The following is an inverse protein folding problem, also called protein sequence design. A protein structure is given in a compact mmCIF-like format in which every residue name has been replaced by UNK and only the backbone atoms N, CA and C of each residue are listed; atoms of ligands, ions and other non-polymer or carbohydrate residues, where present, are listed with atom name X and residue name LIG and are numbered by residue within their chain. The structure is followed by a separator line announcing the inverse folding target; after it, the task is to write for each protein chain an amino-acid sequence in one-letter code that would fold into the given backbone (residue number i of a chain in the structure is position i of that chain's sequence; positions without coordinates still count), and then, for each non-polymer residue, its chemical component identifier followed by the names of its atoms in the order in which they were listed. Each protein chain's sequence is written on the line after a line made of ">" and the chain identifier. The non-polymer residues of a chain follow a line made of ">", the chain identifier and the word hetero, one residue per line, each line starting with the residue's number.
data_IF_878765492546
#
_entry.id   IF_878765492546
#
_cell.length_a   1.000
_cell.length_b   1.000
_cell.length_c   1.000
_cell.angle_alpha   90.00
_cell.angle_beta   90.00
_cell.angle_gamma   90.00
#
_symmetry.space_group_name_H-M   'P 1'
#
loop_
_entity.id
_entity.type
_entity.pdbx_description
1 polymer ?
#
# COMPACT_ATOMS: atom_id res chain seq x y z
N UNK A 1 38.06 -22.25 -61.14
CA UNK A 1 38.70 -20.53 -60.56
C UNK A 1 37.51 -19.90 -60.47
N UNK A 2 36.49 -19.80 -60.64
CA UNK A 2 35.29 -18.71 -60.43
C UNK A 2 34.37 -19.31 -58.89
N UNK A 3 34.39 -20.42 -58.64
CA UNK A 3 33.91 -21.10 -57.84
C UNK A 3 34.41 -20.31 -55.85
N UNK A 4 36.13 -20.08 -56.18
CA UNK A 4 36.64 -19.37 -54.94
C UNK A 4 36.06 -18.39 -54.86
N UNK A 5 35.80 -17.29 -55.30
CA UNK A 5 35.88 -15.91 -55.23
C UNK A 5 34.48 -15.53 -54.95
N UNK A 6 33.57 -16.24 -55.06
CA UNK A 6 31.70 -16.25 -54.76
C UNK A 6 31.76 -16.35 -53.26
N UNK A 7 32.87 -17.38 -52.60
CA UNK A 7 32.77 -17.62 -51.53
C UNK A 7 33.16 -16.67 -50.76
N UNK A 8 34.12 -15.51 -50.59
CA UNK A 8 34.73 -14.53 -50.02
C UNK A 8 33.59 -13.32 -50.17
N UNK A 9 32.93 -13.05 -51.61
CA UNK A 9 31.98 -12.06 -51.50
C UNK A 9 30.95 -12.38 -50.50
N UNK A 10 30.41 -13.52 -50.29
CA UNK A 10 29.69 -13.97 -49.62
C UNK A 10 29.89 -13.60 -47.63
N UNK A 11 30.87 -14.14 -47.52
CA UNK A 11 31.44 -13.76 -46.20
C UNK A 11 31.48 -12.44 -45.93
N UNK A 12 32.22 -11.67 -46.92
CA UNK A 12 32.10 -9.93 -46.70
C UNK A 12 30.69 -9.23 -47.01
N UNK A 13 30.10 -9.71 -47.19
CA UNK A 13 28.69 -9.55 -47.33
C UNK A 13 27.92 -9.48 -45.56
N UNK A 14 28.17 -11.00 -45.42
CA UNK A 14 27.34 -11.11 -43.81
C UNK A 14 28.07 -10.76 -42.94
N UNK A 15 29.56 -9.94 -43.17
CA UNK A 15 30.22 -9.25 -42.18
C UNK A 15 29.98 -7.90 -42.09
N UNK A 16 29.40 -7.34 -43.42
CA UNK A 16 28.93 -6.09 -43.59
C UNK A 16 27.24 -5.85 -43.05
N UNK A 17 26.42 -6.82 -42.58
CA UNK A 17 25.28 -7.07 -42.24
C UNK A 17 25.40 -7.38 -40.52
N UNK A 18 26.30 -8.22 -39.85
CA UNK A 18 26.58 -8.02 -38.80
C UNK A 18 26.52 -6.95 -37.83
N UNK A 19 27.46 -5.59 -37.83
CA UNK A 19 27.71 -4.67 -37.53
C UNK A 19 26.25 -3.98 -37.26
N UNK A 20 25.18 -3.82 -37.95
CA UNK A 20 24.31 -2.66 -37.38
C UNK A 20 23.70 -3.80 -36.23
N UNK A 21 23.53 -4.79 -35.86
CA UNK A 21 22.53 -5.74 -35.13
C UNK A 21 23.07 -5.54 -33.69
N UNK A 22 24.55 -4.87 -33.16
CA UNK A 22 24.91 -5.20 -31.97
C UNK A 22 24.58 -3.46 -31.93
N UNK A 23 24.59 -2.86 -32.53
CA UNK A 23 24.26 -0.74 -32.02
C UNK A 23 23.32 -0.63 -31.55
N UNK A 24 22.08 -1.37 -32.41
CA UNK A 24 20.63 -1.44 -32.22
C UNK A 24 20.30 -2.08 -30.68
N UNK A 25 20.84 -3.08 -30.54
CA UNK A 25 21.05 -4.02 -28.85
C UNK A 25 20.71 -2.67 -27.92
N UNK A 26 21.93 -2.25 -27.65
CA UNK A 26 22.65 -1.34 -26.74
C UNK A 26 21.87 -0.05 -26.38
N UNK A 27 21.47 0.63 -27.07
CA UNK A 27 20.59 1.48 -27.72
C UNK A 27 18.91 1.16 -27.16
N UNK A 28 18.84 0.19 -27.46
CA UNK A 28 17.30 -0.51 -26.76
C UNK A 28 17.26 -0.63 -25.30
N UNK A 29 18.24 -1.32 -24.75
CA UNK A 29 18.12 -1.84 -23.59
C UNK A 29 19.05 -0.30 -22.28
N UNK A 30 19.52 0.78 -23.22
CA UNK A 30 20.14 1.86 -22.74
C UNK A 30 18.65 2.53 -22.34
N UNK A 31 17.17 2.81 -23.63
CA UNK A 31 15.96 3.67 -23.34
C UNK A 31 15.19 2.32 -22.23
N UNK A 32 15.38 1.44 -22.68
CA UNK A 32 14.38 0.14 -21.47
C UNK A 32 14.89 0.62 -19.90
N UNK A 33 16.28 0.95 -19.80
CA UNK A 33 16.71 1.22 -18.47
C UNK A 33 15.96 2.68 -18.01
N UNK A 34 16.03 3.76 -18.91
CA UNK A 34 15.58 5.06 -18.53
C UNK A 34 14.09 5.06 -18.17
N UNK A 35 13.22 4.40 -19.15
CA UNK A 35 12.16 3.99 -19.30
C UNK A 35 11.62 3.44 -17.68
N UNK A 36 12.28 2.76 -17.20
CA UNK A 36 12.29 1.67 -15.87
C UNK A 36 12.21 2.57 -14.54
N UNK A 37 13.53 3.64 -14.71
CA UNK A 37 13.81 4.70 -13.88
C UNK A 37 12.88 5.35 -13.94
N UNK A 38 12.00 5.62 -15.00
CA UNK A 38 11.17 6.64 -14.78
C UNK A 38 9.68 6.52 -14.39
N UNK A 39 9.52 4.79 -14.95
CA UNK A 39 8.33 3.97 -14.59
C UNK A 39 8.33 3.68 -12.57
N UNK A 40 10.12 3.64 -12.26
CA UNK A 40 9.50 4.08 -10.53
C UNK A 40 9.59 4.92 -10.10
N UNK A 41 10.07 6.21 -10.62
CA UNK A 41 9.95 7.77 -10.22
C UNK A 41 8.25 7.84 -9.92
N UNK A 42 7.56 7.78 -10.73
CA UNK A 42 6.19 7.52 -11.32
C UNK A 42 5.32 6.32 -10.34
N UNK A 43 6.21 5.42 -10.11
CA UNK A 43 5.20 4.83 -9.27
C UNK A 43 5.26 4.96 -8.06
N UNK A 44 6.35 5.17 -7.39
CA UNK A 44 6.43 5.85 -5.88
C UNK A 44 5.99 7.21 -5.88
N UNK A 45 5.80 8.04 -6.39
CA UNK A 45 4.67 9.31 -5.92
C UNK A 45 3.16 8.76 -6.04
N UNK A 46 3.01 7.59 -6.88
CA UNK A 46 1.75 7.22 -7.36
C UNK A 46 1.32 6.57 -6.07
N UNK A 47 1.73 5.61 -5.59
CA UNK A 47 1.50 4.78 -4.67
C UNK A 47 1.33 5.02 -3.44
N UNK A 48 2.33 6.09 -2.80
CA UNK A 48 3.52 6.24 -1.35
C UNK A 48 2.08 6.61 -0.46
N UNK A 49 1.14 7.73 -1.49
CA UNK A 49 -0.36 8.33 -0.32
C UNK A 49 -0.92 7.15 -0.08
N UNK A 50 -1.92 6.10 -0.59
CA UNK A 50 -2.63 4.71 -0.25
C UNK A 50 -1.47 4.11 0.24
N UNK A 51 -0.54 3.38 0.56
CA UNK A 51 0.59 2.63 1.43
C UNK A 51 0.53 3.34 2.62
N UNK A 52 1.04 4.66 2.79
CA UNK A 52 0.92 5.32 4.43
C UNK A 52 -0.80 5.84 4.70
N UNK A 53 -1.94 5.88 3.86
CA UNK A 53 -3.35 5.22 3.98
C UNK A 53 -3.70 4.08 4.81
N UNK A 54 -2.97 3.00 4.44
CA UNK A 54 -3.06 1.80 4.81
C UNK A 54 -2.52 1.41 5.97
N UNK A 55 -1.38 2.01 6.60
CA UNK A 55 -0.87 1.75 7.97
C UNK A 55 -1.53 1.90 8.74
N UNK A 56 -2.21 3.77 8.39
CA UNK A 56 -3.03 4.24 9.45
C UNK A 56 -4.56 3.57 9.73
N UNK A 57 -5.24 2.88 8.36
CA UNK A 57 -6.20 2.01 8.92
C UNK A 57 -6.33 0.96 9.42
N UNK A 58 -4.88 0.12 9.31
CA UNK A 58 -4.66 -1.33 9.95
C UNK A 58 -4.21 -0.82 11.33
N UNK A 59 -3.70 0.02 12.03
CA UNK A 59 -2.91 0.62 12.95
C UNK A 59 -4.05 1.11 13.98
N UNK A 60 -5.47 1.54 13.58
CA UNK A 60 -6.50 1.56 14.71
C UNK A 60 -7.58 0.59 14.81
N UNK A 61 -7.90 0.96 15.75
CA UNK A 61 -9.34 -0.10 16.22
C UNK A 61 -9.08 -1.24 16.51
N UNK A 62 -7.59 -1.59 17.21
CA UNK A 62 -7.17 -2.61 17.45
C UNK A 62 -7.83 -3.05 19.20
N UNK A 63 -7.59 -2.46 19.95
CA UNK A 63 -7.96 -2.39 21.78
C UNK A 63 -9.49 -1.82 21.57
N UNK A 64 -10.64 -2.58 21.77
CA UNK A 64 -11.27 -2.07 22.51
C UNK A 64 -12.02 -1.79 23.89
N UNK A 65 -11.30 -2.33 24.85
CA UNK A 65 -10.87 -2.21 26.34
C UNK A 65 -9.73 -2.08 26.59
N UNK A 66 -9.08 -1.33 27.71
CA UNK A 66 -7.69 -1.56 28.33
C UNK A 66 -8.07 -2.36 29.28
N UNK A 67 -9.50 -2.95 29.83
CA UNK A 67 -9.20 -3.60 31.11
C UNK A 67 -9.08 -4.98 31.12
N UNK A 68 -9.08 -5.21 32.35
CA UNK A 68 -8.80 -6.72 32.58
C UNK A 68 -9.93 -7.94 32.00
N UNK A 69 -9.71 -8.52 31.28
CA UNK A 69 -11.25 -9.62 31.23
C UNK A 69 -10.93 -10.96 32.06
N UNK A 70 -11.73 -12.02 32.43
CA UNK A 70 -11.59 -13.38 32.89
C UNK A 70 -11.00 -13.68 31.90
N UNK A 71 -10.10 -15.39 32.20
CA UNK A 71 -10.10 -16.42 31.63
C UNK A 71 -10.95 -16.69 30.39
N UNK A 72 -10.66 -16.86 29.40
CA UNK A 72 -11.09 -17.69 28.09
C UNK A 72 -12.55 -16.55 27.79
N UNK A 73 -12.90 -15.47 28.33
CA UNK A 73 -13.47 -14.44 27.56
C UNK A 73 -13.21 -14.19 26.15
N UNK A 74 -14.50 -14.36 25.29
CA UNK A 74 -14.17 -14.22 24.21
C UNK A 74 -14.90 -12.84 23.39
N UNK A 75 -14.36 -12.05 22.60
CA UNK A 75 -14.35 -11.12 21.70
C UNK A 75 -14.87 -11.18 20.29
N UNK A 76 -15.85 -10.84 19.55
CA UNK A 76 -16.21 -10.90 18.06
C UNK A 76 -16.47 -9.59 17.86
N UNK A 77 -15.72 -9.38 17.04
CA UNK A 77 -16.29 -7.90 16.22
C UNK A 77 -16.54 -7.91 14.74
N UNK A 78 -17.48 -7.21 14.42
CA UNK A 78 -17.57 -6.66 12.94
C UNK A 78 -17.36 -4.97 13.01
N UNK A 79 -16.61 -4.30 12.30
CA UNK A 79 -15.92 -2.70 12.35
C UNK A 79 -15.94 -2.17 10.75
N UNK A 80 -15.93 -1.30 10.83
CA UNK A 80 -16.58 -0.58 9.77
C UNK A 80 -15.27 0.52 9.83
N UNK A 81 -14.22 0.60 8.83
CA UNK A 81 -13.16 1.82 8.78
C UNK A 81 -13.76 2.45 7.83
N UNK A 82 -13.56 4.11 8.36
CA UNK A 82 -14.15 5.22 7.29
C UNK A 82 -12.41 6.36 7.39
N UNK A 83 -11.43 5.91 5.97
CA UNK A 83 -10.50 6.90 5.59
C UNK A 83 -10.95 8.19 4.70
N UNK A 84 -10.32 9.34 5.34
CA UNK A 84 -10.69 10.49 5.18
C UNK A 84 -9.39 10.99 4.38
N UNK A 85 -9.97 10.74 3.04
CA UNK A 85 -8.56 11.09 2.10
C UNK A 85 -8.27 12.87 1.93
N UNK A 86 -6.83 13.27 2.42
CA UNK A 86 -6.24 14.71 2.69
C UNK A 86 -6.48 15.24 0.79
N UNK A 87 -6.48 16.38 1.02
CA UNK A 87 -7.03 17.05 -0.34
C UNK A 87 -4.90 17.12 -0.77
N UNK A 88 -3.95 17.01 -0.06
CA UNK A 88 -2.69 17.31 -0.27
C UNK A 88 -2.28 16.08 -0.19
N UNK A 89 -2.78 15.03 -0.38
CA UNK A 89 -2.30 13.47 -1.25
C UNK A 89 -3.07 13.16 -2.24
N UNK A 90 -3.84 13.72 -3.04
CA UNK A 90 -4.95 13.35 -3.90
C UNK A 90 -3.65 13.34 -5.19
N UNK A 91 -2.74 14.51 -4.97
CA UNK A 91 -2.59 14.99 -6.28
C UNK A 91 -1.03 15.23 -6.21
N UNK A 92 0.16 14.96 -6.94
CA UNK A 92 1.43 15.15 -7.01
C UNK A 92 1.88 16.07 -8.59
N UNK A 93 3.00 16.62 -8.14
CA UNK A 93 3.36 17.73 -9.25
C UNK A 93 4.51 16.78 -10.19
N UNK A 94 4.75 16.39 -11.50
CA UNK A 94 5.55 16.52 -12.33
C UNK A 94 6.72 17.16 -12.69
N UNK A 95 7.37 17.07 -13.50
CA UNK A 95 8.61 18.26 -14.23
C UNK A 95 8.84 16.90 -15.44
N UNK A 96 9.37 17.60 -16.54
CA UNK A 96 9.96 16.89 -17.78
C UNK A 96 11.54 16.81 -17.03
N UNK A 97 12.00 17.59 -16.05
CA UNK A 97 13.58 17.07 -15.31
C UNK A 97 13.42 15.73 -14.73
N UNK A 98 12.08 15.21 -14.75
CA UNK A 98 12.46 14.20 -13.55
C UNK A 98 12.37 12.76 -14.01
N UNK A 99 12.16 12.76 -15.54
CA UNK A 99 12.63 11.82 -16.23
C UNK A 99 13.75 11.52 -17.16
N UNK A 100 14.18 10.73 -17.45
CA UNK A 100 15.09 10.11 -18.38
C UNK A 100 14.96 10.33 -19.98
N UNK A 101 13.61 9.37 -20.03
CA UNK A 101 13.49 9.13 -21.62
C UNK A 101 11.91 9.64 -21.74
N UNK A 102 10.99 10.45 -20.70
CA UNK A 102 9.51 10.39 -20.90
C UNK A 102 9.37 11.60 -20.78
N UNK A 103 8.46 12.64 -21.69
CA UNK A 103 7.82 14.14 -21.40
C UNK A 103 6.83 14.01 -21.31
N UNK A 104 6.30 15.22 -20.60
CA UNK A 104 4.55 15.63 -20.87
C UNK A 104 4.58 16.10 -22.45
N UNK A 105 3.75 15.19 -22.77
CA UNK A 105 3.33 15.47 -24.26
C UNK A 105 3.05 16.76 -24.48
N UNK A 106 1.99 17.33 -24.33
CA UNK A 106 1.41 18.93 -24.22
C UNK A 106 2.26 19.73 -24.13
N UNK A 107 4.04 19.55 -24.23
CA UNK A 107 4.82 20.44 -24.26
C UNK A 107 5.25 21.25 -23.25
N UNK A 108 4.13 21.08 -21.80
CA UNK A 108 3.99 21.49 -20.62
C UNK A 108 5.54 21.43 -20.17
N UNK A 109 6.17 22.34 -19.58
CA UNK A 109 7.36 21.79 -18.40
C UNK A 109 7.41 20.60 -17.01
N UNK A 110 5.79 21.49 -16.37
CA UNK A 110 5.21 20.47 -15.77
C UNK A 110 4.06 20.16 -15.67
N UNK A 111 3.47 18.92 -15.15
CA UNK A 111 2.02 19.16 -14.65
C UNK A 111 1.84 18.46 -13.38
N UNK A 112 0.23 18.47 -12.89
CA UNK A 112 -0.28 17.75 -11.83
C UNK A 112 -0.99 16.48 -12.48
N UNK A 113 -0.76 15.18 -11.42
CA UNK A 113 -1.24 14.11 -11.76
C UNK A 113 -1.75 13.65 -10.72
N UNK A 114 -2.66 12.80 -10.53
CA UNK A 114 -3.33 11.87 -9.58
C UNK A 114 -2.66 10.88 -9.06
N UNK A 115 -2.34 11.23 -7.40
CA UNK A 115 -2.33 9.45 -7.00
C UNK A 115 -3.05 8.35 -6.87
N UNK A 116 -2.78 7.26 -6.32
CA UNK A 116 -3.33 5.99 -6.46
C UNK A 116 -4.76 6.42 -5.54
N UNK A 117 -4.87 7.18 -4.33
CA UNK A 117 -6.01 7.69 -4.04
C UNK A 117 -6.86 8.46 -4.25
N UNK A 118 -6.29 9.41 -5.15
CA UNK A 118 -6.78 10.99 -5.96
C UNK A 118 -7.46 11.07 -6.40
N UNK A 119 -7.95 12.35 -7.10
CA UNK A 119 -8.76 12.76 -8.27
C UNK A 119 -7.77 13.69 -9.34
N UNK A 120 -7.94 13.66 -10.54
CA UNK A 120 -7.54 14.14 -11.24
C UNK A 120 -7.15 13.47 -12.72
N UNK A 121 -7.26 14.78 -13.44
CA UNK A 121 -6.95 14.20 -15.07
C UNK A 121 -5.75 13.78 -15.49
N UNK A 122 -6.10 12.33 -16.02
CA UNK A 122 -4.76 11.78 -16.63
C UNK A 122 -3.84 12.85 -17.64
N UNK A 123 -3.10 12.42 -17.58
CA UNK A 123 -2.06 12.96 -19.18
C UNK A 123 -1.37 12.02 -19.91
N UNK A 124 -0.75 12.28 -20.98
CA UNK A 124 -0.01 11.45 -21.76
C UNK A 124 1.65 12.24 -21.70
N UNK A 125 2.48 11.31 -21.07
CA UNK A 125 3.87 11.18 -21.30
C UNK A 125 4.43 10.46 -23.05
N UNK A 126 4.74 10.47 -23.09
CA UNK A 126 5.23 10.57 -24.75
C UNK A 126 7.01 10.51 -24.82
N UNK A 127 8.06 9.52 -25.20
CA UNK A 127 9.60 9.08 -24.96
C UNK A 127 9.49 8.55 -26.70
N UNK A 128 10.84 8.31 -26.44
CA UNK A 128 11.03 7.25 -28.09
C UNK A 128 11.97 6.02 -27.31
N UNK A 129 11.24 5.10 -28.40
CA UNK A 129 12.62 3.91 -27.28
C UNK A 129 12.86 3.07 -28.45
N UNK A 130 14.28 3.13 -28.89
CA UNK A 130 14.91 2.75 -29.93
C UNK A 130 14.67 2.94 -31.29
N UNK A 131 14.06 4.61 -31.62
CA UNK A 131 13.53 5.58 -32.47
C UNK A 131 11.93 5.12 -33.15
N UNK A 132 11.31 4.79 -31.82
CA UNK A 132 9.58 4.13 -32.04
C UNK A 132 9.17 5.18 -31.03
N UNK A 133 8.56 5.96 -31.26
CA UNK A 133 7.97 6.75 -30.34
C UNK A 133 6.40 6.19 -29.15
N UNK A 134 6.90 6.14 -27.77
CA UNK A 134 6.04 5.28 -27.08
C UNK A 134 5.43 6.84 -26.47
N UNK A 135 3.74 6.40 -26.00
CA UNK A 135 3.18 7.06 -25.65
C UNK A 135 2.17 6.58 -24.13
N UNK A 136 2.01 7.05 -23.22
CA UNK A 136 1.98 6.51 -21.64
C UNK A 136 0.94 7.00 -21.07
N UNK A 137 -0.60 6.83 -21.11
CA UNK A 137 -1.48 7.71 -20.38
C UNK A 137 -1.18 6.92 -18.69
N UNK A 138 -0.87 8.72 -17.90
CA UNK A 138 -0.86 8.42 -16.43
C UNK A 138 -2.06 7.82 -15.25
N UNK A 139 -2.19 6.91 -15.08
CA UNK A 139 -2.91 6.01 -13.97
C UNK A 139 -4.05 6.96 -13.26
N UNK A 140 -5.41 6.59 -13.63
CA UNK A 140 -6.52 7.08 -12.72
C UNK A 140 -5.58 7.16 -11.17
N UNK A 141 -6.27 7.85 -9.95
CA UNK A 141 -6.55 7.43 -8.94
C UNK A 141 -8.01 7.17 -8.36
N UNK A 142 -8.62 6.68 -7.03
CA UNK A 142 -9.84 5.95 -7.05
C UNK A 142 -10.89 6.99 -7.05
N UNK A 143 -10.53 8.36 -6.71
CA UNK A 143 -11.21 9.20 -6.79
C UNK A 143 -12.46 9.24 -5.61
N UNK A 144 -11.96 9.15 -4.38
CA UNK A 144 -13.29 8.80 -3.20
C UNK A 144 -12.89 10.13 -2.22
N UNK A 145 -13.52 10.34 -1.70
CA UNK A 145 -13.13 11.38 -0.60
C UNK A 145 -13.17 10.74 0.91
N UNK A 146 -13.99 9.69 0.72
CA UNK A 146 -13.59 8.51 2.21
C UNK A 146 -13.58 7.14 1.77
N UNK A 147 -12.76 6.13 1.74
CA UNK A 147 -12.27 4.68 1.52
C UNK A 147 -13.13 4.07 2.29
N UNK A 148 -14.15 3.19 2.65
CA UNK A 148 -14.50 2.60 3.62
C UNK A 148 -14.18 1.29 3.47
N UNK A 149 -13.81 0.00 4.48
CA UNK A 149 -13.67 -1.08 4.06
C UNK A 149 -13.52 -1.59 5.88
N UNK A 150 -14.41 -2.83 5.61
CA UNK A 150 -15.01 -3.71 6.79
C UNK A 150 -13.87 -4.66 7.40
N UNK A 151 -13.70 -4.73 8.29
CA UNK A 151 -12.96 -5.98 8.86
C UNK A 151 -13.74 -6.63 10.50
N UNK A 152 -13.08 -7.75 10.40
CA UNK A 152 -13.43 -8.78 11.48
C UNK A 152 -12.62 -8.50 12.47
N UNK A 153 -12.46 -8.22 14.02
CA UNK A 153 -11.69 -8.79 15.10
C UNK A 153 -11.92 -9.71 15.88
N UNK A 154 -11.17 -10.26 16.57
CA UNK A 154 -11.28 -11.03 17.39
C UNK A 154 -10.08 -10.65 18.64
N UNK A 155 -10.39 -11.32 19.75
CA UNK A 155 -9.91 -11.04 20.97
C UNK A 155 -10.58 -12.66 22.05
N UNK A 156 -9.22 -13.11 22.56
CA UNK A 156 -9.40 -14.15 23.60
C UNK A 156 -8.36 -14.04 24.78
N UNK A 157 -9.28 -13.74 25.72
CA UNK A 157 -8.27 -13.27 27.06
C UNK A 157 -8.29 -14.80 27.84
N UNK A 158 -6.36 -14.76 28.06
CA UNK A 158 -5.72 -15.39 28.69
C UNK A 158 -5.30 -15.21 29.99
N UNK A 159 -4.29 -15.69 30.31
CA UNK A 159 -3.81 -15.96 31.78
C UNK A 159 -3.39 -14.36 32.05
N UNK A 160 -3.27 -13.65 33.55
CA UNK A 160 -2.91 -12.28 34.11
C UNK A 160 -3.09 -11.17 33.56
N UNK A 161 -4.68 -11.30 32.92
CA UNK A 161 -4.54 -10.05 31.78
C UNK A 161 -3.91 -9.81 30.72
N UNK A 162 -3.51 -11.14 29.69
CA UNK A 162 -3.43 -11.12 28.45
C UNK A 162 -4.21 -11.33 27.98
N UNK A 163 -4.23 -10.99 26.79
CA UNK A 163 -5.21 -10.77 25.65
C UNK A 163 -4.51 -11.24 23.94
N UNK A 164 -4.84 -12.39 23.41
CA UNK A 164 -4.52 -12.45 22.33
C UNK A 164 -5.76 -11.78 21.40
N UNK A 165 -5.12 -11.12 20.29
CA UNK A 165 -6.23 -10.45 19.49
C UNK A 165 -5.43 -10.48 17.77
N UNK A 166 -6.91 -10.36 16.94
CA UNK A 166 -6.96 -11.01 15.47
C UNK A 166 -7.40 -10.19 15.05
N UNK A 167 -7.11 -9.31 13.68
CA UNK A 167 -7.96 -8.26 12.64
C UNK A 167 -7.92 -9.02 11.47
N UNK A 168 -8.53 -9.35 10.47
CA UNK A 168 -8.86 -9.73 9.25
C UNK A 168 -9.69 -9.09 8.33
N UNK A 169 -9.32 -8.33 7.15
CA UNK A 169 -10.20 -7.93 6.09
C UNK A 169 -10.00 -8.94 4.80
N UNK A 170 -11.35 -9.41 4.47
CA UNK A 170 -11.37 -9.76 3.52
C UNK A 170 -10.83 -8.79 1.91
N UNK A 171 -10.27 -9.03 0.97
CA UNK A 171 -10.09 -8.62 -0.05
C UNK A 171 -11.28 -7.70 -0.30
N UNK A 172 -11.42 -6.81 -0.47
CA UNK A 172 -12.40 -5.52 -1.02
C UNK A 172 -11.93 -4.84 -1.96
N UNK A 173 -12.89 -4.71 -2.96
CA UNK A 173 -12.83 -4.25 -3.94
C UNK A 173 -13.25 -2.56 -3.90
N UNK A 174 -12.16 -1.69 -4.34
CA UNK A 174 -12.12 -0.15 -4.48
C UNK A 174 -12.47 0.37 -6.18
N UNK A 175 -12.89 0.14 -6.44
CA UNK A 175 -13.13 0.80 -7.92
C UNK A 175 -11.68 -0.55 -9.04
N UNK A 176 -10.89 0.86 -8.67
CA UNK A 176 -9.90 0.13 -9.51
C UNK A 176 -8.89 -0.46 -8.70
N UNK A 177 -9.06 -0.39 -7.32
CA UNK A 177 -7.91 -1.06 -5.95
C UNK A 177 -8.36 -2.61 -5.73
N UNK A 178 -8.23 -3.33 -4.75
CA UNK A 178 -7.93 -4.15 -3.91
C UNK A 178 -7.53 -3.80 -2.71
N UNK A 179 -7.59 -3.99 -1.39
CA UNK A 179 -7.55 -3.83 0.05
C UNK A 179 -7.47 -4.89 0.68
N UNK A 180 -6.66 -5.54 1.37
CA UNK A 180 -6.72 -6.59 2.13
C UNK A 180 -5.82 -6.37 3.54
N UNK A 181 -6.22 -6.89 4.38
CA UNK A 181 -5.15 -6.72 5.79
C UNK A 181 -5.69 -8.29 6.52
N UNK A 182 -4.52 -8.57 7.14
CA UNK A 182 -4.61 -9.37 8.18
C UNK A 182 -3.50 -9.00 9.78
N UNK A 183 -3.99 -9.19 10.81
CA UNK A 183 -3.07 -9.49 11.39
C UNK A 183 -3.19 -10.00 12.93
N UNK A 184 -2.34 -9.94 13.81
CA UNK A 184 -2.16 -10.72 15.21
C UNK A 184 -1.68 -9.81 15.77
N UNK A 185 -2.10 -9.55 17.69
CA UNK A 185 -1.59 -8.87 18.28
C UNK A 185 -1.68 -9.51 19.70
N UNK A 186 -0.76 -8.90 20.55
CA UNK A 186 -0.85 -9.28 22.38
C UNK A 186 -1.38 -7.96 23.37
N UNK A 187 -2.54 -8.02 23.67
CA UNK A 187 -2.86 -7.36 24.94
C UNK A 187 -2.46 -7.25 26.50
N UNK A 188 -1.95 -6.75 26.96
CA UNK A 188 -1.24 -7.51 28.29
C UNK A 188 -2.35 -5.88 29.47
N UNK A 189 -2.94 -6.08 30.48
CA UNK A 189 -3.20 -4.84 31.00
C UNK A 189 -2.57 -4.71 32.24
N UNK A 190 -1.91 -3.86 32.32
CA UNK A 190 -1.00 -2.72 33.14
C UNK A 190 -1.56 -2.69 34.71
N UNK A 191 -2.69 -1.94 34.61
CA UNK A 191 -3.45 -2.13 35.57
C UNK A 191 -3.68 -2.30 36.86
N UNK A 192 -3.74 -3.89 36.80
CA UNK A 192 -3.37 -4.85 38.24
C UNK A 192 -2.53 -5.14 38.58
N UNK A 193 -1.45 -4.45 38.64
CA UNK A 193 -0.01 -4.21 38.96
C UNK A 193 0.43 -2.51 39.80
N UNK A 194 -0.85 -1.70 40.00
CA UNK A 194 -0.88 -0.44 40.74
C UNK A 194 -2.24 -0.09 40.99
N UNK A 195 -2.39 -0.58 41.81
CA UNK A 195 -3.36 -0.07 43.26
C UNK A 195 -3.94 1.47 43.42
N UNK A 196 -3.64 2.28 42.66
CA UNK A 196 -3.81 3.49 42.77
C UNK A 196 -4.83 3.42 41.18
N UNK A 197 -4.15 2.99 39.88
CA UNK A 197 -5.15 2.74 38.78
C UNK A 197 -6.27 1.99 39.53
N UNK A 198 -6.43 1.11 39.93
CA UNK A 198 -7.66 -0.06 40.71
C UNK A 198 -8.77 0.74 41.19
N UNK A 199 -8.03 1.33 42.62
CA UNK A 199 -8.79 2.14 43.03
C UNK A 199 -9.53 3.48 42.44
N UNK A 200 -9.17 3.67 41.65
CA UNK A 200 -9.75 5.50 40.52
C UNK A 200 -10.74 4.07 39.18
N UNK A 201 -10.80 2.83 39.33
CA UNK A 201 -11.09 2.52 38.03
C UNK A 201 -10.70 3.07 36.76
N UNK A 202 -9.35 2.93 36.77
CA UNK A 202 -8.67 3.38 35.04
C UNK A 202 -8.31 2.36 34.98
N UNK A 203 -8.22 1.77 33.84
CA UNK A 203 -7.19 0.95 32.96
C UNK A 203 -6.85 1.06 32.03
N UNK A 204 -5.54 0.09 32.56
CA UNK A 204 -4.00 0.53 31.69
C UNK A 204 -3.77 -0.33 31.33
N UNK A 205 -3.63 -0.61 29.56
CA UNK A 205 -3.10 -1.56 29.61
C UNK A 205 -1.88 -1.54 27.99
N UNK A 206 -1.21 -2.34 27.55
CA UNK A 206 -0.16 -2.11 26.66
C UNK A 206 -0.63 -3.16 25.72
N UNK A 207 -0.36 -2.56 24.11
CA UNK A 207 -0.22 -4.06 23.48
C UNK A 207 0.46 -4.04 22.19
N UNK A 208 1.25 -5.18 22.15
CA UNK A 208 1.96 -5.19 20.91
C UNK A 208 1.26 -5.88 19.58
N UNK A 209 1.15 -5.34 18.48
CA UNK A 209 1.04 -6.20 17.19
C UNK A 209 1.60 -5.61 15.70
N UNK A 210 1.18 -7.05 15.17
CA UNK A 210 1.52 -6.80 13.98
C UNK A 210 0.68 -7.17 12.72
N UNK A 211 0.41 -6.32 11.54
CA UNK A 211 -0.82 -6.12 10.05
C UNK A 211 0.35 -6.43 9.27
N UNK A 212 -0.47 -7.15 8.31
CA UNK A 212 0.33 -7.03 7.16
C UNK A 212 -0.97 -6.28 6.24
N UNK A 213 -0.68 -5.42 4.98
CA UNK A 213 -1.88 -5.13 4.47
C UNK A 213 -0.99 -5.23 2.79
N UNK A 214 -2.01 -5.40 2.27
CA UNK A 214 -2.33 -5.22 0.68
C UNK A 214 -3.16 -4.46 -0.09
N UNK A 215 -2.23 -3.37 -0.58
CA UNK A 215 -3.40 -2.24 -1.45
C UNK A 215 -3.11 -2.43 -2.21
N UNK A 216 -3.44 -3.29 -3.60
CA UNK A 216 -2.84 -2.70 -5.03
C UNK A 216 -4.10 -1.67 -5.99
N UNK A 217 -3.41 -1.27 -7.25
CA UNK A 217 -4.38 -0.82 -8.33
C UNK A 217 -4.61 -1.17 -9.67
N UNK A 218 -4.92 -1.01 -9.96
CA UNK A 218 -5.18 -1.92 -11.82
C UNK A 218 -4.95 -0.57 -12.82
N UNK A 219 -4.61 -0.55 -13.75
CA UNK A 219 -4.22 0.55 -15.11
C UNK A 219 -4.43 -0.73 -15.97
N UNK A 220 -4.16 0.15 -17.36
CA UNK A 220 -4.69 0.38 -18.42
C UNK A 220 -3.09 -0.80 -18.86
N UNK A 221 -3.57 -1.78 -19.71
CA UNK A 221 -2.27 -2.57 -20.00
C UNK A 221 -1.66 -1.79 -20.97
N UNK A 222 -0.51 -2.02 -20.79
CA UNK A 222 0.53 -0.76 -21.88
C UNK A 222 0.56 -1.34 -22.91
N UNK A 223 0.43 -1.06 -24.46
CA UNK A 223 0.73 -1.73 -25.74
C UNK A 223 1.40 -0.77 -26.25
N UNK A 224 2.39 -1.98 -27.13
CA UNK A 224 3.27 -1.42 -27.95
C UNK A 224 3.53 -2.31 -28.92
N UNK A 225 4.19 -1.74 -29.89
CA UNK A 225 4.07 -2.27 -31.11
C UNK A 225 4.95 -3.76 -31.25
N UNK A 226 5.44 -3.96 -30.37
CA UNK A 226 6.37 -5.37 -29.75
C UNK A 226 5.17 -5.83 -29.36
N UNK A 227 4.01 -6.00 -28.66
CA UNK A 227 2.59 -5.92 -27.95
C UNK A 227 2.61 -5.68 -26.58
N UNK A 228 1.92 -6.77 -26.01
CA UNK A 228 1.65 -6.11 -24.20
C UNK A 228 2.89 -6.56 -23.35
N UNK A 229 2.94 -5.04 -22.76
CA UNK A 229 4.34 -5.23 -21.64
C UNK A 229 4.13 -6.21 -20.21
N UNK A 230 2.68 -6.39 -20.03
CA UNK A 230 2.38 -7.52 -19.16
C UNK A 230 2.36 -6.78 -17.85
N UNK A 231 1.93 -5.26 -17.59
CA UNK A 231 2.08 -4.82 -16.51
C UNK A 231 0.77 -4.16 -16.71
N UNK A 232 -0.44 -4.14 -16.02
CA UNK A 232 -1.04 -3.63 -15.66
C UNK A 232 -1.86 -3.23 -14.05
N UNK A 233 -1.20 -4.05 -12.86
CA UNK A 233 -1.09 -3.94 -11.27
C UNK A 233 0.10 -3.89 -10.27
N UNK A 234 -0.39 -2.23 -9.89
CA UNK A 234 1.08 -2.08 -9.10
C UNK A 234 0.27 -2.29 -7.55
N UNK A 235 1.06 -3.16 -6.86
CA UNK A 235 0.73 -3.33 -5.63
C UNK A 235 1.77 -3.10 -4.48
N UNK A 236 1.37 -2.14 -3.28
CA UNK A 236 1.79 -2.41 -1.84
C UNK A 236 1.77 -2.84 -1.09
N UNK A 237 2.59 -3.63 -0.72
CA UNK A 237 2.51 -4.61 0.63
C UNK A 237 3.09 -4.03 1.82
N UNK A 238 2.76 -4.02 3.07
CA UNK A 238 3.19 -3.01 4.02
C UNK A 238 2.72 -4.19 5.20
N UNK A 239 4.53 -4.34 5.73
CA UNK A 239 4.49 -4.99 7.18
C UNK A 239 3.85 -4.02 8.71
N UNK A 240 3.45 -4.03 8.84
CA UNK A 240 3.58 -2.78 9.75
C UNK A 240 3.64 -3.84 11.10
N UNK A 241 4.48 -3.01 12.30
CA UNK A 241 4.84 -3.09 13.76
C UNK A 241 4.47 -2.46 14.65
N UNK A 242 3.95 -2.82 15.68
CA UNK A 242 3.14 -1.51 16.50
C UNK A 242 2.95 -1.64 17.70
N UNK A 243 3.74 -0.72 18.80
CA UNK A 243 3.29 -0.77 19.79
C UNK A 243 2.40 0.14 20.45
N UNK A 244 1.14 0.17 21.52
CA UNK A 244 0.20 0.59 21.52
C UNK A 244 -0.20 0.75 23.19
N UNK A 245 -0.31 1.79 24.08
CA UNK A 245 -0.43 1.92 25.39
C UNK A 245 -1.75 2.62 25.23
N UNK A 246 -2.95 2.20 26.10
CA UNK A 246 -4.26 2.29 26.17
C UNK A 246 -4.70 2.85 27.45
N UNK A 247 -5.53 3.95 27.67
CA UNK A 247 -5.97 3.92 28.83
C UNK A 247 -7.58 3.74 29.11
N UNK A 248 -8.29 3.49 29.64
CA UNK A 248 -9.81 3.66 29.31
C UNK A 248 -10.34 3.67 31.19
N UNK A 249 -11.62 4.33 30.98
CA UNK A 249 -12.77 4.69 32.28
C UNK A 249 -14.37 3.76 31.68
N UNK A 250 -14.84 3.34 32.88
CA UNK A 250 -16.03 3.17 32.76
C UNK A 250 -16.57 4.14 33.41
N UNK A 251 -18.10 4.37 32.55
CA UNK A 251 -18.77 5.08 33.29
C UNK A 251 -20.46 4.53 33.19
N UNK A 252 -20.41 3.51 33.98
CA UNK A 252 -22.18 2.61 34.10
C UNK A 252 -22.04 2.04 32.76
N UNK A 253 -22.76 2.51 31.56
CA UNK A 253 -22.99 1.70 30.21
C UNK A 253 -21.37 2.32 29.02
N UNK A 254 -20.92 3.09 29.47
CA UNK A 254 -20.15 3.83 28.31
C UNK A 254 -18.66 4.03 29.05
N UNK A 255 -17.50 3.20 28.27
CA UNK A 255 -16.61 2.72 28.49
C UNK A 255 -15.73 4.32 27.28
N UNK A 256 -14.89 4.98 28.12
CA UNK A 256 -14.42 6.06 27.53
C UNK A 256 -12.85 5.52 27.05
N UNK A 257 -11.92 5.16 26.16
CA UNK A 257 -11.02 4.70 26.06
C UNK A 257 -9.78 5.85 25.56
N UNK A 258 -8.60 6.15 25.78
CA UNK A 258 -7.48 6.92 24.69
C UNK A 258 -6.48 6.15 24.57
N UNK A 259 -5.83 6.37 23.40
CA UNK A 259 -4.75 5.33 22.97
C UNK A 259 -3.41 6.49 22.50
N UNK A 260 -2.28 6.16 22.45
CA UNK A 260 -1.42 5.97 21.79
C UNK A 260 -0.66 5.25 21.27
N UNK A 261 -0.03 5.43 19.83
CA UNK A 261 0.41 4.01 18.90
C UNK A 261 1.41 4.71 18.32
N UNK A 262 2.64 3.96 18.45
CA UNK A 262 3.65 3.92 17.41
C UNK A 262 3.70 2.68 16.94
N UNK A 263 4.22 2.85 15.26
CA UNK A 263 4.45 1.74 14.67
C UNK A 263 5.39 2.07 13.71
N UNK A 264 6.18 1.05 13.02
CA UNK A 264 7.30 0.67 11.89
C UNK A 264 6.51 -0.24 11.13
N UNK A 265 6.58 0.70 9.50
CA UNK A 265 5.88 -0.51 8.53
C UNK A 265 7.04 -0.38 7.78
N UNK A 266 7.08 -1.93 6.81
CA UNK A 266 7.98 -1.78 5.67
C UNK A 266 7.11 -1.98 4.52
N UNK A 267 7.94 -1.19 3.78
CA UNK A 267 6.70 -0.73 2.18
C UNK A 267 7.78 -1.69 1.36
N UNK A 268 6.74 -2.19 0.86
CA UNK A 268 7.55 -3.47 -0.55
C UNK A 268 6.45 -3.31 -1.59
N UNK A 269 7.14 -3.48 -2.95
CA UNK A 269 6.33 -2.88 -4.35
C UNK A 269 5.90 -3.98 -5.08
N UNK A 270 5.44 -4.61 -5.66
CA UNK A 270 5.27 -5.31 -6.22
C UNK A 270 4.14 -4.93 -7.75
N UNK A 271 4.97 -5.02 -9.28
CA UNK A 271 4.34 -5.39 -10.78
C UNK A 271 3.49 -6.33 -10.72
N UNK A 272 2.66 -6.48 -11.26
CA UNK A 272 2.11 -7.85 -12.22
C UNK A 272 1.39 -7.40 -13.07
N UNK A 273 0.84 -8.76 -13.84
CA UNK A 273 -0.21 -8.64 -15.11
C UNK A 273 -0.13 -9.65 -15.66
N UNK A 274 -0.85 -9.84 -17.10
CA UNK A 274 -1.29 -11.01 -18.04
C UNK A 274 0.07 -10.99 -18.75
N UNK A 275 1.07 -11.81 -18.89
CA UNK A 275 2.30 -11.94 -19.81
C UNK A 275 1.75 -11.90 -20.96
N UNK A 276 2.64 -11.15 -21.82
CA UNK A 276 2.37 -10.73 -23.08
C UNK A 276 3.61 -11.49 -23.85
N UNK A 277 3.67 -11.16 -25.42
CA UNK A 277 4.56 -11.98 -25.94
C UNK A 277 6.32 -11.30 -25.72
N UNK A 278 6.08 -10.49 -25.64
CA UNK A 278 7.48 -9.47 -24.78
C UNK A 278 7.94 -10.52 -23.59
N UNK A 279 7.58 -11.30 -22.58
CA UNK A 279 7.86 -11.08 -21.72
C UNK A 279 8.78 -12.60 -22.10
N UNK A 280 8.42 -13.04 -23.03
CA UNK A 280 9.00 -14.54 -23.49
C UNK A 280 10.27 -14.43 -24.22
N UNK A 281 10.28 -13.16 -24.74
CA UNK A 281 11.94 -12.87 -25.27
C UNK A 281 12.72 -12.01 -24.12
N UNK A 282 11.94 -11.25 -23.32
CA UNK A 282 12.62 -10.00 -21.95
C UNK A 282 11.53 -10.26 -20.85
N UNK A 283 11.78 -10.76 -19.50
CA UNK A 283 11.27 -10.85 -18.29
C UNK A 283 10.99 -9.46 -17.68
N UNK A 284 10.55 -8.82 -18.30
CA UNK A 284 10.23 -7.53 -17.82
C UNK A 284 9.35 -7.27 -16.67
N UNK A 285 8.45 -7.89 -16.11
CA UNK A 285 7.93 -8.47 -15.24
C UNK A 285 9.02 -8.67 -13.52
N UNK A 286 9.79 -9.64 -14.50
CA UNK A 286 10.93 -9.73 -12.92
C UNK A 286 11.80 -8.44 -12.89
N UNK A 287 12.71 -8.35 -13.91
CA UNK A 287 13.10 -6.99 -13.92
C UNK A 287 12.81 -6.04 -13.24
N UNK A 288 11.49 -5.20 -13.42
CA UNK A 288 10.87 -4.31 -12.81
C UNK A 288 10.57 -4.45 -11.35
N UNK A 289 10.02 -5.80 -11.06
CA UNK A 289 10.08 -6.61 -9.74
C UNK A 289 11.59 -6.38 -9.01
N UNK A 290 12.75 -6.66 -9.51
CA UNK A 290 14.03 -6.28 -9.07
C UNK A 290 14.35 -5.00 -8.39
N UNK A 291 14.05 -4.46 -9.74
CA UNK A 291 14.32 -2.63 -9.72
C UNK A 291 12.91 -1.86 -8.81
N UNK A 292 12.10 -2.14 -8.29
CA UNK A 292 11.00 -1.86 -7.49
C UNK A 292 11.62 -2.04 -5.84
N UNK A 293 12.42 -2.79 -5.81
CA UNK A 293 13.39 -3.00 -4.48
C UNK A 293 13.77 -1.72 -3.99
N UNK A 294 14.33 -0.58 -5.07
CA UNK A 294 15.43 0.43 -4.71
C UNK A 294 13.77 1.37 -4.27
N UNK A 295 13.06 1.66 -4.00
CA UNK A 295 12.17 2.12 -3.52
C UNK A 295 11.81 1.63 -2.41
N UNK A 296 12.22 0.43 -1.45
CA UNK A 296 11.23 -0.24 -0.44
C UNK A 296 12.15 0.95 0.36
N UNK A 297 10.66 1.04 1.75
CA UNK A 297 11.26 1.96 2.61
C UNK A 297 10.68 1.57 3.70
N UNK A 298 11.16 1.95 5.22
CA UNK A 298 10.73 1.83 6.30
C UNK A 298 10.04 3.06 6.76
N UNK A 299 9.22 3.21 7.56
CA UNK A 299 8.51 4.52 8.09
C UNK A 299 8.56 3.90 9.41
N UNK A 300 8.56 5.24 10.19
CA UNK A 300 7.87 5.44 11.37
C UNK A 300 7.14 6.37 11.46
N UNK A 301 5.59 5.92 12.26
CA UNK A 301 4.76 6.87 12.45
C UNK A 301 4.20 7.13 13.89
N UNK A 302 3.35 7.88 14.43
CA UNK A 302 2.73 8.13 15.70
C UNK A 302 1.33 8.53 15.61
N UNK A 303 0.68 7.66 16.27
CA UNK A 303 -0.71 8.17 16.06
C UNK A 303 -1.16 8.53 17.41
N UNK A 304 -3.04 9.16 17.85
CA UNK A 304 -3.66 9.40 18.69
C UNK A 304 -5.03 8.84 18.50
N UNK A 305 -5.75 8.05 19.54
CA UNK A 305 -6.80 7.15 19.36
C UNK A 305 -7.67 7.66 20.59
N UNK A 306 -8.91 7.77 20.08
CA UNK A 306 -9.60 8.07 20.84
C UNK A 306 -10.75 7.42 20.70
N UNK A 307 -11.63 7.04 21.59
CA UNK A 307 -13.17 5.93 21.07
C UNK A 307 -14.23 6.09 22.29
N UNK A 308 -15.03 5.81 22.31
CA UNK A 308 -16.39 5.68 23.02
C UNK A 308 -16.84 4.50 22.98
N UNK A 309 -17.20 3.85 23.60
CA UNK A 309 -18.10 2.13 23.74
C UNK A 309 -18.93 2.24 24.66
N UNK A 310 -20.25 1.91 24.19
CA UNK A 310 -21.58 1.40 24.63
C UNK A 310 -22.22 0.26 24.48
N UNK A 311 -22.59 -0.26 25.78
CA UNK A 311 -22.92 -1.73 26.66
C UNK A 311 -24.56 -1.74 26.45
N UNK A 312 -24.57 -2.73 25.32
CA UNK A 312 -26.36 -3.29 25.21
C UNK A 312 -26.40 -4.79 25.68
N UNK A 313 -26.32 -5.11 26.73
CA UNK A 313 -26.21 -6.63 27.28
C UNK A 313 -24.87 -7.60 27.24
N UNK A 314 -24.62 -8.03 26.20
CA UNK A 314 -23.43 -8.89 25.52
C UNK A 314 -23.05 -7.94 24.71
N UNK A 315 -23.49 -7.04 23.87
CA UNK A 315 -23.23 -6.33 22.71
C UNK A 315 -22.62 -5.36 22.94
N UNK A 316 -22.08 -4.38 22.45
CA UNK A 316 -21.26 -3.14 22.19
C UNK A 316 -20.78 -2.69 20.78
N UNK A 317 -21.63 -1.42 21.29
CA UNK A 317 -21.20 -0.63 20.44
C UNK A 317 -20.17 0.82 20.15
N UNK A 318 -18.94 0.23 19.64
CA UNK A 318 -17.64 1.41 19.93
C UNK A 318 -17.45 2.06 18.77
N UNK A 319 -17.37 3.49 18.86
CA UNK A 319 -16.86 4.62 17.78
C UNK A 319 -15.66 4.98 18.54
N UNK A 320 -14.58 4.70 17.18
CA UNK A 320 -13.06 5.45 17.63
C UNK A 320 -12.93 6.33 16.50
N UNK A 321 -11.89 7.11 16.72
CA UNK A 321 -11.32 8.47 15.71
C UNK A 321 -9.74 8.45 15.97
N UNK A 322 -8.90 7.65 15.09
CA UNK A 322 -7.46 7.75 15.28
C UNK A 322 -6.41 9.49 14.30
N UNK A 323 -5.91 9.44 14.72
CA UNK A 323 -5.34 11.02 14.03
C UNK A 323 -3.58 10.79 14.42
N UNK A 324 -3.47 11.64 13.40
CA UNK A 324 -1.78 11.37 13.31
C UNK A 324 -1.64 12.58 11.85
N UNK A 325 -0.82 12.26 10.86
CA UNK A 325 -0.60 12.28 9.98
C UNK A 325 -1.80 12.37 8.61
N UNK A 326 -2.76 11.51 8.71
CA UNK A 326 -4.04 11.75 8.58
C UNK A 326 -5.17 10.79 9.18
N UNK A 327 -6.51 11.22 9.37
CA UNK A 327 -7.96 10.80 10.39
C UNK A 327 -8.93 10.04 9.51
N UNK A 328 -8.84 9.12 10.54
CA UNK A 328 -9.73 7.82 10.49
C UNK A 328 -10.52 7.47 11.05
N UNK A 329 -12.03 7.14 10.88
CA UNK A 329 -12.37 6.76 11.93
C UNK A 329 -13.17 5.16 11.97
N UNK A 330 -13.47 4.86 13.09
CA UNK A 330 -13.88 3.04 13.24
C UNK A 330 -15.17 3.21 13.72
N UNK A 331 -16.29 2.67 13.12
CA UNK A 331 -17.45 2.14 14.05
C UNK A 331 -17.42 0.27 13.76
N UNK A 332 -17.41 0.28 15.55
CA UNK A 332 -17.61 -1.51 14.99
C UNK A 332 -19.00 -1.54 16.47
N UNK A 333 -19.25 -3.06 16.13
CA UNK A 333 -20.37 -4.09 17.17
C UNK A 333 -19.40 -5.17 17.30
N UNK A 334 -19.77 -5.34 18.55
CA UNK A 334 -18.85 -6.63 19.35
C UNK A 334 -19.80 -7.17 20.11
N UNK A 335 -19.50 -8.63 20.32
CA UNK A 335 -20.40 -9.39 21.32
C UNK A 335 -19.12 -10.06 22.01
N UNK A 336 -19.77 -10.17 23.60
CA UNK A 336 -18.74 -10.63 24.21
C UNK A 336 -19.38 -12.42 24.66
N UNK A 337 -18.70 -13.15 24.77
CA UNK A 337 -19.09 -14.26 25.52
C UNK A 337 -19.27 -14.70 26.90
#
# INVERSE_FOLDING_TARGET
>A
MLSKFSKYIMIGICLIFSGKSFSQSDQLLQDLGYLIDDALFFSDKYITPATDAAVYQSSSGWVYSAKKRKLWDVTVGVNTNFFFVPNSDREFQIKNSDFQLLSIESGATSATVPTAIGNGDQIYLAGDLDGEPIRIETPKGINQNVVIYPHLSGALSLWYGTEVLVKYSPRVNLKRSEYQVYGFGIKHNLSQYFKSLEANKINLAATATYSNEDVSFDFLDIQTDFGNLGINRLSGLVDTYQMQLNASKEYKKIEVLAGFIANVSDFKYKLTGTKGAIEETIPLQYILNQRLKEIYKTKANFMGEISGRYQISKIFIQSTIAFGKFVNSNLSVQYEF
#
